data_IF_823182888180
#
_entry.id   IF_823182888180
#
_cell.length_a   1.000
_cell.length_b   1.000
_cell.length_c   1.000
_cell.angle_alpha   90.00
_cell.angle_beta   90.00
_cell.angle_gamma   90.00
#
_symmetry.space_group_name_H-M   'P 1'
#
loop_
_entity.id
_entity.type
_entity.pdbx_description
1 polymer ?
#
# COMPACT_ATOMS: atom_id res chain seq x y z
N UNK A 1 4.57 45.96 42.54
CA UNK A 1 5.68 45.04 42.42
C UNK A 1 5.17 43.07 42.48
N UNK A 2 4.06 42.28 42.87
CA UNK A 2 3.81 41.20 42.41
C UNK A 2 2.81 41.36 41.10
N UNK A 3 1.95 42.54 41.05
CA UNK A 3 1.51 42.56 40.01
C UNK A 3 2.25 42.94 38.31
N UNK A 4 3.04 43.49 38.57
CA UNK A 4 4.41 43.81 37.72
C UNK A 4 4.45 42.22 36.87
N UNK A 5 5.52 41.31 37.76
CA UNK A 5 5.87 40.15 37.14
C UNK A 5 5.00 39.23 36.75
N UNK A 6 3.73 39.66 37.05
CA UNK A 6 2.95 38.52 36.29
C UNK A 6 2.56 39.47 34.51
N UNK A 7 2.47 40.23 34.35
CA UNK A 7 2.62 41.24 33.02
C UNK A 7 3.31 40.98 32.40
N UNK A 8 4.74 40.82 32.64
CA UNK A 8 5.63 40.14 31.82
C UNK A 8 5.82 38.66 31.56
N UNK A 9 5.41 37.98 32.40
CA UNK A 9 5.30 36.71 32.59
C UNK A 9 4.19 36.19 31.13
N UNK A 10 3.27 36.66 31.58
CA UNK A 10 1.86 36.83 30.66
C UNK A 10 2.34 37.09 29.14
N UNK A 11 3.30 38.10 28.95
CA UNK A 11 3.52 38.92 27.72
C UNK A 11 4.61 38.00 27.31
N UNK A 12 5.67 37.14 27.34
CA UNK A 12 6.52 36.10 27.39
C UNK A 12 5.87 35.12 26.85
N UNK A 13 4.69 34.35 27.81
CA UNK A 13 4.26 33.17 27.23
C UNK A 13 3.30 33.92 25.94
N UNK A 14 2.69 34.59 25.64
CA UNK A 14 2.01 35.02 24.20
C UNK A 14 2.80 35.17 23.30
N UNK A 15 3.80 36.02 23.94
CA UNK A 15 4.72 36.02 22.38
C UNK A 15 5.13 34.99 21.93
N UNK A 16 5.69 33.73 22.92
CA UNK A 16 6.27 32.50 22.32
C UNK A 16 5.01 31.60 22.01
N UNK A 17 3.98 31.82 21.86
CA UNK A 17 2.70 31.39 21.43
C UNK A 17 2.44 31.23 20.49
N UNK A 18 2.47 32.50 20.08
CA UNK A 18 2.19 33.54 18.90
C UNK A 18 3.40 32.98 18.06
N UNK A 19 4.56 32.80 18.39
CA UNK A 19 5.62 32.54 17.19
C UNK A 19 5.65 31.11 17.01
N UNK A 20 5.50 30.35 18.26
CA UNK A 20 5.25 28.69 17.84
C UNK A 20 4.23 28.39 16.78
N UNK A 21 3.06 29.25 16.68
CA UNK A 21 1.95 28.87 15.90
C UNK A 21 2.44 29.12 14.52
N UNK A 22 3.15 30.68 14.81
CA UNK A 22 3.53 30.80 13.33
C UNK A 22 4.77 30.02 12.24
N UNK A 23 5.48 29.33 12.92
CA UNK A 23 6.70 28.47 12.51
C UNK A 23 5.51 27.37 12.44
N UNK A 24 4.59 26.80 12.78
CA UNK A 24 3.95 25.57 13.39
C UNK A 24 3.16 25.71 11.40
N UNK A 25 2.32 26.91 11.19
CA UNK A 25 1.89 27.15 9.91
C UNK A 25 2.55 27.08 8.87
N UNK A 26 4.28 27.09 9.09
CA UNK A 26 4.60 27.23 7.99
C UNK A 26 5.62 26.01 7.65
N UNK A 27 5.24 25.02 8.11
CA UNK A 27 5.87 23.33 8.63
C UNK A 27 4.85 22.63 7.63
N UNK A 28 5.64 22.12 6.24
CA UNK A 28 5.01 21.75 5.45
C UNK A 28 4.36 20.27 6.19
N UNK A 29 3.14 19.94 6.22
CA UNK A 29 2.32 18.50 6.64
C UNK A 29 2.36 17.90 5.63
N UNK A 30 3.44 16.75 6.39
CA UNK A 30 3.62 15.45 5.39
C UNK A 30 2.45 14.41 5.65
N UNK A 31 1.12 14.41 4.60
CA UNK A 31 0.04 13.65 4.08
C UNK A 31 0.46 12.11 4.36
N UNK A 32 0.00 12.11 6.28
CA UNK A 32 -0.25 10.76 6.73
C UNK A 32 -1.23 9.44 5.71
N UNK A 33 -0.48 9.05 4.58
CA UNK A 33 -1.00 7.92 3.78
C UNK A 33 -1.15 6.88 4.66
N UNK A 34 -2.35 6.01 4.65
CA UNK A 34 -2.92 5.09 5.49
C UNK A 34 -3.17 4.11 4.20
N UNK A 35 -2.06 2.92 4.49
CA UNK A 35 -2.27 1.48 3.86
C UNK A 35 -3.56 0.94 4.43
N UNK A 36 -4.57 0.26 4.09
CA UNK A 36 -5.53 -0.31 4.70
C UNK A 36 -5.28 -1.95 4.25
N UNK A 37 -5.57 -2.89 5.17
CA UNK A 37 -5.75 -4.04 4.82
C UNK A 37 -6.81 -4.83 5.83
N UNK A 38 -8.00 -5.21 5.26
CA UNK A 38 -9.18 -6.43 6.16
C UNK A 38 -9.41 -7.23 5.52
N UNK A 39 -9.49 -7.79 6.45
CA UNK A 39 -9.60 -9.60 5.68
C UNK A 39 -11.13 -10.35 6.51
N UNK A 40 -11.47 -11.26 5.86
CA UNK A 40 -12.63 -12.26 5.85
C UNK A 40 -12.17 -13.60 6.44
N UNK A 41 -12.68 -14.79 6.15
CA UNK A 41 -11.82 -15.79 6.08
C UNK A 41 -12.17 -16.85 5.19
N UNK A 42 -12.49 -16.23 4.19
CA UNK A 42 -12.47 -16.58 2.52
C UNK A 42 -11.53 -15.28 1.45
N UNK A 43 -11.41 -14.13 1.57
CA UNK A 43 -10.79 -13.31 0.81
C UNK A 43 -10.21 -11.92 1.84
N UNK A 44 -9.50 -11.70 1.50
CA UNK A 44 -8.63 -10.03 2.10
C UNK A 44 -8.29 -9.22 0.91
N UNK A 45 -8.65 -8.07 1.48
CA UNK A 45 -8.48 -6.73 0.16
C UNK A 45 -7.23 -6.07 1.60
N UNK A 46 -6.30 -5.45 0.22
CA UNK A 46 -5.01 -4.52 0.81
C UNK A 46 -5.28 -2.85 -0.19
N UNK A 47 -5.17 -2.04 0.41
CA UNK A 47 -5.16 -0.46 -0.63
C UNK A 47 -3.46 -1.03 -0.69
N UNK A 48 -2.94 -0.21 -1.42
CA UNK A 48 -1.31 0.17 -1.98
C UNK A 48 -1.44 1.99 -2.48
N UNK A 49 -0.50 2.49 -2.68
CA UNK A 49 -0.23 3.89 -3.04
C UNK A 49 0.44 3.57 -4.42
N UNK A 50 0.11 4.40 -5.74
CA UNK A 50 0.36 3.90 -6.76
C UNK A 50 1.46 5.22 -7.20
N UNK A 51 1.81 6.25 -6.50
CA UNK A 51 2.56 7.23 -7.11
C UNK A 51 2.67 8.09 -5.40
N UNK A 52 4.14 8.50 -5.13
CA UNK A 52 4.69 9.74 -4.53
C UNK A 52 3.54 10.94 -3.78
N UNK A 53 2.89 11.55 -4.71
CA UNK A 53 2.16 12.48 -4.88
C UNK A 53 0.59 11.92 -4.03
N UNK A 54 0.40 10.62 -3.89
CA UNK A 54 -0.99 10.21 -2.90
C UNK A 54 -2.32 10.66 -3.62
N UNK A 55 -1.89 10.57 -4.85
CA UNK A 55 -3.56 10.85 -5.51
C UNK A 55 -4.45 10.22 -6.15
N UNK A 56 -3.35 8.83 -6.40
CA UNK A 56 -4.26 7.60 -6.41
C UNK A 56 -3.76 6.46 -5.61
N UNK A 57 -5.05 5.44 -5.77
CA UNK A 57 -4.83 4.23 -4.56
C UNK A 57 -5.41 2.89 -5.48
N UNK A 58 -4.44 1.92 -5.25
CA UNK A 58 -5.09 0.75 -5.85
C UNK A 58 -5.47 -0.15 -4.69
N UNK A 59 -6.48 -0.81 -5.25
CA UNK A 59 -6.90 -1.69 -4.48
C UNK A 59 -6.93 -3.10 -4.92
N UNK A 60 -6.49 -4.09 -3.91
CA UNK A 60 -6.32 -5.68 -4.60
C UNK A 60 -7.16 -6.42 -3.49
N UNK A 61 -7.47 -7.32 -3.91
CA UNK A 61 -8.58 -8.50 -3.77
C UNK A 61 -7.65 -10.27 -3.76
N UNK A 62 -7.06 -10.34 -2.48
CA UNK A 62 -7.19 -12.30 -2.80
C UNK A 62 -8.47 -13.14 -2.19
N UNK A 63 -8.96 -14.08 -3.42
CA UNK A 63 -9.47 -14.76 -2.71
C UNK A 63 -8.61 -16.46 -2.54
N UNK A 64 -8.65 -16.50 -1.23
CA UNK A 64 -7.95 -17.87 -0.23
C UNK A 64 -8.69 -19.22 -1.09
N UNK A 65 -9.79 -19.32 -1.57
CA UNK A 65 -9.69 -20.49 -2.48
C UNK A 65 -9.08 -20.80 -3.57
N UNK A 66 -9.31 -19.87 -4.63
CA UNK A 66 -8.79 -19.95 -5.77
C UNK A 66 -6.89 -19.48 -5.82
N UNK A 67 -6.46 -18.89 -5.00
CA UNK A 67 -5.03 -18.00 -4.97
C UNK A 67 -5.17 -17.17 -5.86
N UNK A 68 -6.35 -16.20 -6.19
CA UNK A 68 -6.63 -15.42 -7.41
C UNK A 68 -5.96 -13.98 -6.88
N UNK A 69 -5.24 -13.37 -7.25
CA UNK A 69 -5.22 -12.05 -6.69
C UNK A 69 -4.94 -11.30 -7.94
N UNK A 70 -6.68 -10.06 -7.40
CA UNK A 70 -7.11 -9.35 -8.51
C UNK A 70 -6.53 -7.91 -8.10
N UNK A 71 -6.40 -6.91 -8.64
CA UNK A 71 -6.50 -5.54 -8.22
C UNK A 71 -7.12 -4.26 -9.07
N UNK A 72 -7.15 -3.20 -9.18
CA UNK A 72 -7.74 -2.22 -10.05
C UNK A 72 -6.75 -0.65 -8.94
N UNK A 73 -7.18 0.19 -9.78
CA UNK A 73 -7.12 1.37 -9.67
C UNK A 73 -8.05 2.21 -10.31
N UNK A 74 -8.87 3.12 -9.25
CA UNK A 74 -9.59 4.21 -9.55
C UNK A 74 -9.55 5.77 -9.94
N UNK A 75 -9.34 5.84 -10.94
CA UNK A 75 -9.16 7.19 -11.75
C UNK A 75 -9.84 7.82 -10.82
N UNK A 76 -8.90 9.17 -10.61
CA UNK A 76 -9.64 10.33 -9.35
C UNK A 76 -10.53 11.21 -10.39
N UNK A 77 -10.04 11.57 -11.69
CA UNK A 77 -11.23 12.21 -12.38
C UNK A 77 -12.02 11.48 -13.05
N UNK A 78 -12.07 10.02 -13.10
CA UNK A 78 -13.52 9.58 -14.09
C UNK A 78 -14.25 8.97 -13.16
N UNK A 79 -14.11 8.87 -11.85
CA UNK A 79 -14.43 7.98 -10.41
C UNK A 79 -14.70 6.59 -11.29
N UNK A 80 -13.83 6.09 -12.57
CA UNK A 80 -14.01 4.88 -12.44
C UNK A 80 -12.66 3.73 -12.80
N UNK A 81 -13.17 2.35 -12.80
CA UNK A 81 -11.60 1.79 -12.75
C UNK A 81 -10.63 2.01 -14.16
N UNK A 82 -9.71 2.09 -14.10
CA UNK A 82 -8.74 2.30 -15.36
C UNK A 82 -7.91 1.50 -15.51
N UNK A 83 -7.55 0.71 -14.37
CA UNK A 83 -6.74 -0.20 -14.33
C UNK A 83 -6.93 -1.22 -13.78
N UNK A 84 -6.66 -3.02 -14.18
CA UNK A 84 -6.37 -4.24 -14.07
C UNK A 84 -5.60 -4.90 -13.66
N UNK A 85 -5.52 -5.24 -12.63
CA UNK A 85 -4.49 -6.70 -12.37
C UNK A 85 -4.66 -7.87 -12.19
N UNK A 86 -3.86 -8.65 -12.28
CA UNK A 86 -4.09 -10.40 -12.17
C UNK A 86 -2.71 -10.68 -11.65
N UNK A 87 -2.83 -12.12 -10.98
CA UNK A 87 -1.82 -13.01 -10.76
C UNK A 87 -2.48 -14.08 -10.27
N UNK A 88 -2.03 -15.38 -10.62
CA UNK A 88 -2.48 -16.96 -9.52
C UNK A 88 -1.08 -16.87 -8.35
N UNK A 89 -1.43 -16.69 -7.27
CA UNK A 89 -0.49 -16.57 -6.51
C UNK A 89 -0.50 -18.26 -5.67
N UNK A 90 -1.08 -18.93 -6.05
CA UNK A 90 -1.06 -20.13 -5.62
C UNK A 90 -0.60 -21.63 -6.20
N UNK A 91 0.15 -20.92 -7.75
CA UNK A 91 1.09 -21.41 -8.66
C UNK A 91 2.10 -20.67 -8.73
N UNK A 92 2.38 -19.31 -7.92
CA UNK A 92 3.90 -19.14 -7.59
C UNK A 92 4.24 -19.50 -6.09
N UNK A 93 3.46 -19.94 -5.11
CA UNK A 93 3.80 -20.89 -3.72
C UNK A 93 3.97 -22.44 -4.56
N UNK A 94 3.15 -22.62 -5.74
CA UNK A 94 3.70 -23.87 -5.89
C UNK A 94 2.46 -24.81 -4.94
N UNK A 95 1.90 -24.67 -4.64
CA UNK A 95 0.74 -25.47 -3.66
C UNK A 95 -0.02 -26.52 -4.54
N UNK A 96 -0.41 -27.61 -4.41
CA UNK A 96 -0.76 -28.75 -4.16
C UNK A 96 -2.86 -27.99 -3.99
N UNK A 97 -3.24 -28.48 -5.38
CA UNK A 97 -4.70 -28.02 -5.58
C UNK A 97 -5.66 -29.06 -4.71
N UNK A 98 -4.92 -29.65 -3.65
CA UNK A 98 -5.84 -30.04 -2.80
C UNK A 98 -5.82 -29.96 -1.72
N UNK A 99 -5.41 -28.87 -1.20
CA UNK A 99 -4.82 -28.66 -0.14
C UNK A 99 -5.18 -26.74 -0.05
N UNK A 100 -6.02 -26.80 1.24
CA UNK A 100 -6.72 -25.52 1.45
C UNK A 100 -5.69 -24.43 1.77
N UNK A 101 -5.50 -23.60 1.21
CA UNK A 101 -4.12 -22.53 1.32
C UNK A 101 -4.78 -21.50 2.39
N UNK A 102 -3.84 -21.25 3.56
CA UNK A 102 -4.21 -19.85 4.54
C UNK A 102 -3.07 -18.52 3.62
N UNK A 103 -3.79 -17.75 3.35
CA UNK A 103 -2.74 -16.27 3.22
C UNK A 103 -3.37 -15.35 3.74
N UNK A 104 -2.15 -14.30 3.79
CA UNK A 104 -1.88 -13.31 4.67
C UNK A 104 -1.64 -12.51 3.37
N UNK A 105 -2.28 -11.21 3.19
CA UNK A 105 -1.78 -10.08 2.26
C UNK A 105 -1.08 -8.80 2.99
N UNK A 106 -0.38 -7.56 2.64
CA UNK A 106 -0.41 -6.78 2.35
C UNK A 106 0.67 -6.17 2.10
N UNK A 107 0.00 -4.68 2.13
CA UNK A 107 1.15 -3.69 1.05
C UNK A 107 2.22 -3.02 1.75
N UNK A 108 2.88 -2.33 0.77
CA UNK A 108 3.59 -1.48 1.40
C UNK A 108 4.28 -0.42 0.02
N UNK A 109 5.31 -0.03 0.40
CA UNK A 109 5.99 0.81 -0.36
C UNK A 109 7.62 0.37 -0.99
N UNK A 110 7.83 0.25 -2.25
CA UNK A 110 9.35 -0.04 -2.72
C UNK A 110 9.60 0.37 -4.11
N UNK A 111 10.32 1.41 -4.18
CA UNK A 111 10.73 1.99 -5.48
C UNK A 111 11.67 0.99 -6.00
N UNK A 112 11.34 0.10 -6.97
CA UNK A 112 11.79 -0.88 -7.62
C UNK A 112 12.17 0.30 -9.16
N UNK A 113 14.02 -0.23 -9.50
CA UNK A 113 14.05 0.66 -10.90
C UNK A 113 12.87 -0.42 -12.02
N UNK A 114 12.79 0.74 -12.83
CA UNK A 114 12.04 0.32 -13.83
C UNK A 114 12.39 -0.70 -15.11
N UNK A 115 11.83 -1.85 -15.77
CA UNK A 115 12.60 -2.75 -16.67
C UNK A 115 12.01 -1.84 -17.78
N UNK A 116 13.08 -1.85 -18.91
CA UNK A 116 12.90 -1.60 -20.56
C UNK A 116 10.99 -1.22 -20.58
N UNK A 117 10.68 0.11 -20.48
CA UNK A 117 9.26 0.75 -21.02
C UNK A 117 7.84 0.55 -19.99
N UNK A 118 8.78 -0.44 -18.72
CA UNK A 118 7.38 -0.49 -17.77
C UNK A 118 7.92 0.14 -16.78
N UNK A 119 6.98 0.96 -16.03
CA UNK A 119 7.58 2.12 -14.81
C UNK A 119 6.40 0.76 -13.95
N UNK A 120 7.50 0.54 -12.86
CA UNK A 120 6.41 -0.26 -11.83
C UNK A 120 5.78 1.22 -11.04
N UNK A 121 4.58 0.73 -10.41
CA UNK A 121 4.09 1.45 -9.56
C UNK A 121 5.12 1.54 -8.02
N UNK A 122 5.20 2.05 -7.26
CA UNK A 122 5.87 2.09 -6.23
C UNK A 122 5.37 1.59 -4.57
N UNK A 123 3.82 0.94 -5.14
CA UNK A 123 3.29 -0.05 -4.66
C UNK A 123 3.56 -1.22 -4.83
N UNK A 124 3.98 -2.31 -3.49
CA UNK A 124 4.03 -3.18 -4.04
C UNK A 124 3.12 -4.32 -2.88
N UNK A 125 2.80 -5.44 -3.54
CA UNK A 125 1.84 -6.57 -2.80
C UNK A 125 2.64 -7.26 -2.22
N UNK A 126 2.41 -7.27 -0.43
CA UNK A 126 3.25 -9.13 -0.35
C UNK A 126 2.24 -9.78 0.20
N UNK A 127 2.22 -10.99 -0.66
CA UNK A 127 1.27 -12.30 0.11
C UNK A 127 2.09 -13.14 0.97
N UNK A 128 1.74 -13.97 1.62
CA UNK A 128 1.97 -14.69 2.49
C UNK A 128 1.15 -15.64 2.42
N UNK A 129 1.74 -17.34 2.36
CA UNK A 129 0.87 -18.29 2.51
C UNK A 129 1.68 -19.49 3.42
N UNK A 130 0.78 -19.87 4.54
CA UNK A 130 1.35 -20.73 5.63
C UNK A 130 1.73 -22.15 5.30
N UNK A 131 1.29 -22.84 4.22
CA UNK A 131 1.88 -24.36 3.78
C UNK A 131 3.33 -24.56 3.54
N UNK A 132 3.14 -23.72 2.14
CA UNK A 132 4.53 -23.06 1.96
C UNK A 132 5.38 -22.53 2.79
N UNK A 133 5.43 -21.87 3.65
CA UNK A 133 5.74 -20.73 4.86
C UNK A 133 6.88 -19.67 3.95
N UNK A 134 6.36 -19.50 2.67
CA UNK A 134 6.61 -18.33 2.20
C UNK A 134 5.93 -17.69 1.95
N UNK A 135 6.72 -16.15 1.34
CA UNK A 135 6.12 -14.58 1.05
C UNK A 135 6.75 -14.49 -0.57
N UNK A 136 5.98 -13.82 -1.01
CA UNK A 136 6.29 -13.32 -2.13
C UNK A 136 5.90 -11.69 -2.37
N UNK A 137 6.65 -10.96 -3.01
CA UNK A 137 6.90 -9.57 -3.21
C UNK A 137 5.88 -9.77 -4.51
N UNK A 138 5.01 -8.51 -5.00
CA UNK A 138 4.46 -8.95 -6.14
C UNK A 138 4.70 -6.61 -6.66
N UNK A 139 4.51 -7.05 -8.13
CA UNK A 139 4.91 -5.32 -8.03
C UNK A 139 4.00 -5.36 -9.65
N UNK A 140 3.35 -4.38 -9.89
CA UNK A 140 2.21 -3.84 -10.55
C UNK A 140 3.04 -3.01 -11.36
N UNK A 141 2.11 -2.96 -12.80
CA UNK A 141 2.92 -1.53 -13.68
C UNK A 141 1.72 -0.34 -13.48
N UNK A 142 2.41 0.87 -13.52
CA UNK A 142 1.31 1.63 -13.66
C UNK A 142 1.87 2.99 -14.77
N UNK A 143 0.49 3.59 -15.63
CA UNK A 143 0.71 4.49 -16.17
C UNK A 143 -0.72 5.01 -15.81
N UNK A 144 -0.61 6.54 -15.86
CA UNK A 144 -1.68 7.28 -16.16
C UNK A 144 -2.79 7.43 -17.02
N UNK A 145 -3.76 7.19 -16.73
CA UNK A 145 -4.55 6.70 -17.72
C UNK A 145 -5.88 7.43 -17.48
N UNK A 146 -6.89 7.73 -18.28
CA UNK A 146 -8.21 8.27 -17.95
C UNK A 146 -9.30 7.27 -18.86
N UNK A 147 -8.60 6.59 -20.02
CA UNK A 147 -9.14 4.97 -19.77
C UNK A 147 -9.17 3.95 -19.51
N UNK A 148 -9.95 2.93 -19.39
CA UNK A 148 -9.72 1.18 -19.31
C UNK A 148 -8.72 0.94 -20.08
N UNK A 149 -7.72 0.74 -19.33
CA UNK A 149 -6.37 -0.62 -20.40
C UNK A 149 -6.60 -1.67 -19.90
N UNK A 150 -6.01 -2.30 -20.91
CA UNK A 150 -6.09 -4.11 -20.84
C UNK A 150 -5.43 -4.69 -19.36
N UNK A 151 -6.52 -5.68 -18.61
CA UNK A 151 -5.65 -6.32 -18.08
C UNK A 151 -4.21 -6.44 -17.54
N UNK A 152 -3.45 -6.50 -16.63
CA UNK A 152 -2.23 -6.17 -16.61
C UNK A 152 -1.87 -7.50 -15.72
N UNK A 153 -0.59 -8.15 -15.91
CA UNK A 153 -0.39 -9.43 -15.03
C UNK A 153 0.34 -8.88 -13.97
N UNK A 154 0.72 -9.16 -13.05
CA UNK A 154 1.48 -8.77 -12.00
C UNK A 154 2.59 -9.50 -11.93
N UNK A 155 4.29 -9.20 -11.44
CA UNK A 155 5.33 -9.19 -11.54
C UNK A 155 5.79 -9.51 -10.06
N UNK A 156 5.90 -11.38 -9.69
CA UNK A 156 6.52 -11.65 -8.69
C UNK A 156 8.15 -10.78 -8.61
N UNK A 157 8.55 -10.67 -7.77
CA UNK A 157 10.26 -9.57 -7.80
C UNK A 157 11.00 -10.68 -6.85
N UNK A 158 10.40 -11.18 -5.74
CA UNK A 158 11.18 -12.46 -4.86
C UNK A 158 10.17 -13.20 -4.22
N UNK A 159 10.89 -14.06 -3.22
CA UNK A 159 10.53 -14.51 -2.06
C UNK A 159 11.65 -14.85 -1.25
N UNK A 160 10.36 -15.52 0.40
CA UNK A 160 11.17 -15.07 1.38
C UNK A 160 10.88 -16.33 2.10
N UNK A 161 11.45 -17.07 2.85
CA UNK A 161 10.50 -18.48 3.48
C UNK A 161 10.92 -17.73 5.12
N UNK A 162 9.41 -18.04 6.31
CA UNK A 162 9.60 -17.23 7.18
C UNK A 162 9.20 -18.56 8.48
N UNK A 163 8.83 -19.63 7.66
CA UNK A 163 8.78 -20.82 8.69
C UNK A 163 9.78 -22.19 7.38
N UNK A 164 9.50 -23.08 7.67
CA UNK A 164 10.00 -24.77 7.14
C UNK A 164 8.34 -24.86 6.95
N UNK A 165 8.15 -25.57 5.25
CA UNK A 165 7.14 -25.68 5.02
C UNK A 165 6.73 -27.00 6.29
N UNK A 166 5.58 -27.47 6.22
CA UNK A 166 5.10 -28.48 6.88
C UNK A 166 5.10 -29.34 6.15
N UNK A 167 5.97 -30.44 5.44
CA UNK A 167 5.03 -31.12 3.94
C UNK A 167 4.14 -31.89 5.16
#
# INVERSE_FOLDING_TARGET
MKNEQQGMQMFWLVAGLAGGLCIASLWPGEPAQAVATDRSSKFALATSEVSFAGTSEAVFALDFLTGRLTGGILNNRSGKFTHAYYRNVAADFQLDPKIDPTYAIVTGRCQLPGARGVTPAQGVVYVAELTSGKVAAYVFPYKESNRPLPPAEMTPTDFFTFREAVN
#
